data_IF_114765407001
#
_entry.id   IF_114765407001
#
_cell.length_a   1.000
_cell.length_b   1.000
_cell.length_c   1.000
_cell.angle_alpha   90.00
_cell.angle_beta   90.00
_cell.angle_gamma   90.00
#
_symmetry.space_group_name_H-M   'P 1'
#
loop_
_entity.id
_entity.type
_entity.pdbx_description
1 polymer ?
#
# COMPACT_ATOMS: atom_id res chain seq x y z
N UNK A 1 9.90 -24.09 -6.04
CA UNK A 1 10.16 -23.22 -4.73
C UNK A 1 10.91 -21.94 -5.25
N UNK A 2 10.07 -20.92 -5.16
CA UNK A 2 11.07 -19.82 -5.83
C UNK A 2 11.67 -18.69 -4.78
N UNK A 3 12.80 -19.43 -4.57
CA UNK A 3 13.68 -18.67 -3.25
C UNK A 3 13.63 -17.06 -3.22
N UNK A 4 13.76 -16.47 -4.21
CA UNK A 4 13.31 -14.70 -4.01
C UNK A 4 12.08 -14.61 -3.04
N UNK A 5 12.56 -13.67 -2.45
CA UNK A 5 11.70 -13.18 -1.18
C UNK A 5 11.58 -11.72 -2.44
N UNK A 6 10.42 -10.79 -1.55
CA UNK A 6 10.19 -9.68 -2.18
C UNK A 6 9.25 -9.04 -0.41
N UNK A 7 10.33 -7.67 -0.96
CA UNK A 7 9.04 -6.70 -0.06
C UNK A 7 8.24 -5.72 -0.45
N UNK A 8 7.03 -6.35 -0.09
CA UNK A 8 5.84 -5.37 -0.69
C UNK A 8 5.89 -4.22 0.10
N UNK A 9 5.05 -3.30 -0.72
CA UNK A 9 4.53 -1.67 -0.89
C UNK A 9 3.15 -1.19 -1.18
N UNK A 10 2.84 -0.68 -0.96
CA UNK A 10 1.35 -0.15 -0.93
C UNK A 10 1.98 1.56 -1.59
N UNK A 11 1.81 1.77 -3.08
CA UNK A 11 2.04 2.98 -3.65
C UNK A 11 0.81 4.20 -3.53
N UNK A 12 1.03 5.21 -2.69
CA UNK A 12 -0.72 5.67 -2.72
C UNK A 12 -0.40 7.43 -3.54
N UNK A 13 -0.80 7.99 -4.51
CA UNK A 13 -0.91 9.14 -4.64
C UNK A 13 -2.12 9.65 -4.42
N UNK A 14 -1.77 11.38 -4.17
CA UNK A 14 -3.01 12.33 -3.78
C UNK A 14 -2.63 13.40 -4.04
N UNK A 15 -3.46 14.68 -4.23
CA UNK A 15 -3.01 15.92 -4.40
C UNK A 15 -3.64 16.82 -3.19
N UNK A 16 -3.24 18.08 -3.29
CA UNK A 16 -3.54 18.85 -1.91
C UNK A 16 -4.98 19.38 -1.51
N UNK A 17 -5.96 18.35 -2.53
CA UNK A 17 -7.45 18.66 -1.83
C UNK A 17 -7.62 16.96 -0.99
N UNK A 18 -6.80 16.11 -0.99
CA UNK A 18 -7.20 15.13 0.28
C UNK A 18 -6.86 15.99 1.70
N UNK A 19 -8.25 15.90 2.34
CA UNK A 19 -8.21 16.38 4.02
C UNK A 19 -7.65 16.19 5.24
N UNK A 20 -7.22 15.06 4.68
CA UNK A 20 -6.44 14.12 5.53
C UNK A 20 -5.34 13.54 5.76
N UNK A 21 -4.29 13.96 6.97
CA UNK A 21 -3.47 13.72 7.37
C UNK A 21 -2.81 12.44 7.48
N UNK A 22 -3.84 11.44 7.44
CA UNK A 22 -3.78 9.46 7.44
C UNK A 22 -4.49 9.00 6.49
N UNK A 23 -4.31 8.14 6.27
CA UNK A 23 -5.19 6.80 5.65
C UNK A 23 -5.15 5.33 6.23
N UNK A 24 -6.69 4.86 6.16
CA UNK A 24 -6.48 3.35 6.41
C UNK A 24 -6.73 2.83 5.48
N UNK A 25 -5.68 1.70 5.30
CA UNK A 25 -6.18 0.05 4.63
C UNK A 25 -6.20 -0.55 4.61
N UNK A 26 -7.57 -1.63 3.98
CA UNK A 26 -7.67 -3.26 4.08
C UNK A 26 -6.88 -3.51 3.15
N UNK A 27 -6.23 -4.69 3.20
CA UNK A 27 -5.02 -5.28 2.28
C UNK A 27 -5.54 -6.77 2.33
N UNK A 28 -5.97 -7.06 1.27
CA UNK A 28 -6.38 -8.68 1.31
C UNK A 28 -5.64 -9.22 0.32
N UNK A 29 -4.86 -10.04 0.82
CA UNK A 29 -4.07 -11.37 -0.09
C UNK A 29 -4.67 -12.96 0.15
N UNK A 30 -4.81 -12.88 -1.30
CA UNK A 30 -5.45 -14.27 -1.64
C UNK A 30 -4.62 -15.11 -1.99
N UNK A 31 -4.27 -16.13 -1.70
CA UNK A 31 -3.34 -17.42 -1.79
C UNK A 31 -3.85 -18.35 -3.40
N UNK A 32 -3.42 -18.53 -3.88
CA UNK A 32 -4.14 -19.75 -4.91
C UNK A 32 -4.84 -21.15 -4.95
N UNK A 33 -4.62 -21.41 -3.20
CA UNK A 33 -5.55 -22.35 -2.25
C UNK A 33 -6.75 -21.63 -2.23
N UNK A 34 -6.89 -20.19 -1.96
CA UNK A 34 -8.20 -19.80 -1.91
C UNK A 34 -8.24 -19.39 -0.58
N UNK A 35 -7.06 -19.65 0.23
CA UNK A 35 -6.84 -18.63 1.67
C UNK A 35 -6.92 -17.37 1.58
N UNK A 36 -7.90 -16.59 2.17
CA UNK A 36 -7.17 -15.11 2.28
C UNK A 36 -6.21 -14.78 3.45
N UNK A 37 -5.43 -13.64 3.49
CA UNK A 37 -4.91 -13.21 4.87
C UNK A 37 -5.39 -11.86 4.33
N UNK A 38 -5.83 -11.36 5.63
CA UNK A 38 -6.54 -9.53 5.79
C UNK A 38 -5.32 -8.81 6.97
N UNK A 39 -4.99 -7.83 6.48
CA UNK A 39 -3.83 -6.87 7.17
C UNK A 39 -5.10 -5.35 7.41
N UNK A 40 -4.67 -4.80 8.18
CA UNK A 40 -4.76 -3.55 8.37
C UNK A 40 -3.75 -2.04 8.47
N UNK A 41 -4.06 -1.63 7.38
CA UNK A 41 -2.53 -0.33 7.82
C UNK A 41 -3.14 0.90 7.74
N UNK A 42 -2.79 1.49 9.26
CA UNK A 42 -2.42 2.56 9.60
C UNK A 42 -1.52 3.65 9.50
N UNK A 43 -1.36 4.60 8.02
CA UNK A 43 -0.76 4.91 7.56
C UNK A 43 -0.83 6.64 7.34
N UNK A 44 0.39 7.42 8.20
CA UNK A 44 0.14 8.66 8.76
C UNK A 44 1.06 9.07 7.06
N UNK A 45 0.18 10.24 6.24
CA UNK A 45 0.55 10.90 5.27
C UNK A 45 1.24 12.17 5.26
N UNK A 46 1.12 12.39 6.66
CA UNK A 46 1.60 14.28 7.31
C UNK A 46 1.89 14.28 8.49
N UNK A 47 3.25 14.77 8.94
CA UNK A 47 3.72 14.99 10.17
C UNK A 47 2.54 15.87 11.36
N UNK A 48 2.28 16.06 12.00
CA UNK A 48 1.90 16.95 13.06
C UNK A 48 2.06 18.01 13.05
N UNK A 49 2.73 18.46 12.34
CA UNK A 49 2.14 20.59 11.60
C UNK A 49 1.96 20.33 9.98
N UNK A 50 0.97 19.16 9.46
CA UNK A 50 0.59 18.74 8.27
C UNK A 50 0.89 19.05 7.34
N UNK A 51 3.03 18.56 7.33
CA UNK A 51 3.98 18.37 6.18
C UNK A 51 3.71 17.12 5.59
N UNK A 52 3.49 16.78 4.30
CA UNK A 52 3.30 15.73 4.03
C UNK A 52 4.75 15.38 4.12
N UNK A 53 4.57 13.64 4.25
CA UNK A 53 5.62 12.40 4.63
C UNK A 53 6.13 12.05 2.99
N UNK A 54 5.74 12.14 2.05
CA UNK A 54 5.50 11.84 0.68
C UNK A 54 6.07 13.08 0.04
N UNK A 55 6.90 12.17 -1.33
CA UNK A 55 7.65 13.39 -2.03
C UNK A 55 6.52 13.11 -3.20
N UNK A 56 7.03 14.36 -4.34
CA UNK A 56 5.91 14.67 -5.22
C UNK A 56 6.37 16.05 -5.99
N UNK A 57 5.76 16.46 -7.33
CA UNK A 57 6.26 17.78 -7.73
C UNK A 57 4.77 18.26 -8.45
N UNK A 58 4.87 19.79 -7.84
CA UNK A 58 3.43 20.67 -7.93
C UNK A 58 2.33 19.90 -7.26
N UNK A 59 1.12 19.91 -7.42
CA UNK A 59 0.24 19.28 -6.39
C UNK A 59 0.16 17.93 -5.93
N UNK A 60 1.00 17.04 -6.48
CA UNK A 60 0.67 15.80 -6.07
C UNK A 60 1.66 15.35 -5.20
N UNK A 61 1.37 14.37 -4.07
CA UNK A 61 2.13 14.05 -3.42
C UNK A 61 2.22 12.10 -3.45
N UNK A 62 3.21 11.66 -3.43
CA UNK A 62 3.27 10.15 -3.64
C UNK A 62 4.21 9.45 -2.44
N UNK A 63 3.09 8.68 -1.52
CA UNK A 63 3.40 7.70 -0.80
C UNK A 63 4.26 6.45 -0.91
N UNK A 64 5.17 5.85 -0.41
CA UNK A 64 5.49 4.70 -0.48
C UNK A 64 5.24 3.95 0.73
N UNK A 65 4.41 3.06 0.82
CA UNK A 65 4.02 2.77 2.55
C UNK A 65 4.73 1.04 2.48
N UNK A 66 5.39 0.67 3.45
CA UNK A 66 5.88 -0.02 3.60
C UNK A 66 4.97 -1.52 4.50
N UNK A 67 4.42 -2.27 3.58
CA UNK A 67 3.13 -3.20 4.33
C UNK A 67 3.97 -4.54 4.23
N UNK A 68 4.83 -5.47 3.63
CA UNK A 68 5.19 -6.63 4.58
C UNK A 68 6.89 -6.74 3.59
N UNK A 69 7.94 -7.28 4.24
CA UNK A 69 9.26 -7.85 4.14
C UNK A 69 9.49 -9.15 4.30
N UNK A 70 10.17 -9.17 3.05
CA UNK A 70 10.91 -10.76 3.38
C UNK A 70 10.02 -12.17 2.80
N UNK A 71 8.93 -11.33 2.25
CA UNK A 71 7.57 -12.45 1.70
C UNK A 71 8.43 -13.64 0.65
N UNK A 72 8.04 -14.70 1.29
CA UNK A 72 8.05 -15.70 -0.05
C UNK A 72 6.35 -16.41 -0.71
N UNK A 73 6.21 -17.22 -1.71
CA UNK A 73 5.18 -17.22 -1.98
C UNK A 73 5.42 -18.82 -2.75
N UNK A 74 4.79 -19.51 -1.58
CA UNK A 74 5.38 -20.70 -1.48
C UNK A 74 4.27 -21.70 -1.83
N UNK A 75 3.11 -21.05 -2.51
CA UNK A 75 2.45 -21.98 -3.22
C UNK A 75 2.44 -20.90 -5.29
N UNK A 76 2.35 -22.79 -5.87
CA UNK A 76 2.41 -21.94 -7.49
C UNK A 76 1.16 -21.96 -7.57
N UNK A 77 0.93 -20.83 -8.41
CA UNK A 77 -0.50 -20.08 -9.21
C UNK A 77 -0.87 -18.89 -8.98
N UNK A 78 -1.88 -18.68 -9.31
CA UNK A 78 -2.27 -16.98 -9.19
C UNK A 78 -2.34 -16.39 -7.52
N UNK A 79 -1.88 -15.21 -7.37
CA UNK A 79 -2.31 -14.56 -6.03
C UNK A 79 -2.95 -13.04 -6.42
N UNK A 80 -4.18 -12.95 -5.60
CA UNK A 80 -5.02 -11.75 -6.01
C UNK A 80 -4.95 -10.84 -4.76
N UNK A 81 -5.05 -9.98 -5.16
CA UNK A 81 -4.43 -8.22 -4.05
C UNK A 81 -6.04 -7.55 -4.44
N UNK A 82 -6.38 -7.58 -3.36
CA UNK A 82 -7.86 -6.71 -3.10
C UNK A 82 -7.59 -5.58 -1.43
N UNK A 83 -6.98 -4.12 -2.26
CA UNK A 83 -7.10 -2.85 -1.21
C UNK A 83 -8.50 -2.45 -1.28
N UNK A 84 -8.61 -1.80 -0.24
CA UNK A 84 -9.81 -1.19 0.20
C UNK A 84 -9.53 0.10 1.18
N UNK A 85 -10.25 1.02 0.93
CA UNK A 85 -9.81 1.79 2.50
C UNK A 85 -10.70 1.87 3.77
N UNK A 86 -10.68 2.37 4.84
CA UNK A 86 -10.90 2.60 5.85
C UNK A 86 -11.86 3.43 6.80
N UNK A 87 -11.74 4.41 5.59
CA UNK A 87 -12.03 5.85 5.85
C UNK A 87 -13.81 6.27 6.14
N UNK A 88 -13.76 6.78 6.76
CA UNK A 88 -15.36 7.46 6.97
C UNK A 88 -15.96 7.64 5.82
N UNK A 89 -15.31 8.38 4.92
CA UNK A 89 -16.09 8.99 3.53
C UNK A 89 -16.01 7.48 2.68
N UNK A 90 -17.08 7.75 2.55
CA UNK A 90 -17.04 6.56 1.19
C UNK A 90 -16.67 7.21 -0.09
N UNK A 91 -16.09 8.28 -0.84
CA UNK A 91 -15.47 8.78 -1.46
C UNK A 91 -14.11 9.33 -0.97
N UNK A 92 -13.22 8.96 -1.35
CA UNK A 92 -11.78 9.62 -1.22
C UNK A 92 -11.32 11.05 -1.98
N UNK A 93 -11.88 11.82 -1.76
CA UNK A 93 -11.52 12.79 -2.95
C UNK A 93 -9.96 13.23 -2.72
N UNK A 94 -9.78 13.71 -4.05
CA UNK A 94 -7.88 14.31 -3.71
C UNK A 94 -6.73 13.16 -3.69
N UNK A 95 -7.83 11.14 -3.84
CA UNK A 95 -6.68 10.07 -4.26
C UNK A 95 -7.02 10.20 -5.59
N UNK A 96 -5.66 10.04 -6.10
CA UNK A 96 -5.38 9.72 -7.86
C UNK A 96 -5.39 8.43 -7.49
N UNK A 97 -4.06 7.75 -6.96
CA UNK A 97 -3.80 6.49 -7.67
C UNK A 97 -3.72 5.83 -6.10
N UNK A 98 -3.57 4.31 -6.11
CA UNK A 98 -3.50 3.14 -5.59
C UNK A 98 -2.88 2.15 -6.07
N UNK A 99 -1.75 1.40 -5.51
CA UNK A 99 -1.11 0.91 -6.19
C UNK A 99 -0.21 -0.05 -5.00
N UNK A 100 -0.33 -1.59 -5.58
CA UNK A 100 0.75 -2.35 -4.81
C UNK A 100 1.73 -3.30 -5.54
N UNK A 101 3.04 -3.00 -5.00
CA UNK A 101 4.21 -3.11 -5.19
C UNK A 101 4.84 -4.17 -4.93
N UNK A 102 5.56 -4.55 -5.92
CA UNK A 102 6.37 -6.12 -5.44
C UNK A 102 7.82 -5.30 -5.52
N UNK A 103 9.12 -5.40 -4.50
CA UNK A 103 10.25 -5.35 -4.98
C UNK A 103 11.26 -6.82 -4.21
N UNK A 104 11.83 -7.43 -5.52
CA UNK A 104 12.68 -8.37 -4.66
C UNK A 104 13.79 -7.89 -3.58
N UNK A 105 13.77 -8.39 -2.61
CA UNK A 105 15.10 -8.33 -2.07
C UNK A 105 16.34 -8.38 -2.37
N UNK A 106 17.02 -7.50 -2.42
CA UNK A 106 18.24 -6.77 -3.09
C UNK A 106 19.25 -8.12 -2.58
N UNK A 107 19.64 -8.70 -3.59
CA UNK A 107 20.81 -9.89 -2.99
C UNK A 107 22.11 -9.11 -2.46
N UNK A 108 22.55 -8.94 -1.12
CA UNK A 108 23.27 -8.93 -0.89
C UNK A 108 24.95 -8.76 -2.01
#
# INVERSE_FOLDING_TARGET
DTLTKYDFFIDLRHDQRYPFSNIYLFVDFTFPNGRTLQDTLACDLADKRGRWLGTGFGNFVDHRIGFRSHTGFPLTGDYAIGIRHGMRETLLHGVSDIGFRLEPLASP
#
